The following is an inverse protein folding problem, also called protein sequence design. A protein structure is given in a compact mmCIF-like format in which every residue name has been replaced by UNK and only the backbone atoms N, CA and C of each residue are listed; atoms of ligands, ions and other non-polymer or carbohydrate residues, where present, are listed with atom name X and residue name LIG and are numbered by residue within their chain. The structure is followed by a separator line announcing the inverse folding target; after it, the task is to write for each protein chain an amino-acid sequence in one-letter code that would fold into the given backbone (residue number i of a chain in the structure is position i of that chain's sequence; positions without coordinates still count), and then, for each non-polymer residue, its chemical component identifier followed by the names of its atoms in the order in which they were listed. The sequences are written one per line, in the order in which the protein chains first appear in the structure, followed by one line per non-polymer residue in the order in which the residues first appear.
data_IF_950099300000
#
_entry.id   IF_950099300000
#
_cell.length_a   1.000
_cell.length_b   1.000
_cell.length_c   1.000
_cell.angle_alpha   90.00
_cell.angle_beta   90.00
_cell.angle_gamma   90.00
#
_symmetry.space_group_name_H-M   'P 1'
#
loop_
_entity.id
_entity.type
_entity.pdbx_description
1 polymer ?
#
# COMPACT_ATOMS: atom_id res chain seq x y z
N UNK A 1 -16.39 7.65 34.68
CA UNK A 1 -15.27 8.36 33.17
C UNK A 1 -16.17 8.87 32.13
N UNK A 2 -16.86 9.80 32.26
CA UNK A 2 -16.96 11.03 31.54
C UNK A 2 -16.46 10.86 29.80
N UNK A 3 -17.06 10.45 28.71
CA UNK A 3 -16.44 9.73 26.95
C UNK A 3 -16.37 10.69 26.98
N UNK A 4 -15.28 10.98 26.28
CA UNK A 4 -14.70 12.05 25.70
C UNK A 4 -15.52 12.86 24.72
N UNK A 5 -15.50 13.92 24.31
CA UNK A 5 -16.81 13.96 23.21
C UNK A 5 -15.91 13.84 21.88
N UNK A 6 -17.06 13.50 21.04
CA UNK A 6 -16.52 12.61 19.60
C UNK A 6 -15.62 13.89 19.04
N UNK A 7 -15.51 15.22 19.08
CA UNK A 7 -14.81 16.21 18.62
C UNK A 7 -13.64 16.11 19.02
N UNK A 8 -13.32 16.04 20.43
CA UNK A 8 -12.07 16.02 20.96
C UNK A 8 -11.57 14.44 20.67
N UNK A 9 -11.95 13.08 20.42
CA UNK A 9 -11.10 12.09 20.00
C UNK A 9 -11.25 12.62 18.88
N UNK A 10 -11.47 12.68 17.80
CA UNK A 10 -11.49 13.20 16.42
C UNK A 10 -10.08 13.79 16.26
N UNK A 11 -10.24 15.21 16.89
CA UNK A 11 -9.29 16.28 16.79
C UNK A 11 -7.91 15.41 17.62
N UNK A 12 -7.94 14.79 18.34
CA UNK A 12 -6.55 14.24 18.86
C UNK A 12 -5.80 13.31 17.37
N UNK A 13 -6.72 12.64 16.85
CA UNK A 13 -6.40 11.92 15.96
C UNK A 13 -6.17 12.56 14.85
N UNK A 14 -6.87 13.29 14.25
CA UNK A 14 -5.88 14.63 13.22
C UNK A 14 -4.76 15.15 13.91
N UNK A 15 -4.65 15.61 14.78
CA UNK A 15 -3.23 16.57 15.96
C UNK A 15 -2.19 15.31 15.09
N UNK A 16 -2.32 14.16 15.71
CA UNK A 16 -1.37 12.55 15.45
C UNK A 16 -1.04 12.80 14.00
N UNK A 17 -1.86 12.54 13.14
CA UNK A 17 -1.85 12.55 11.77
C UNK A 17 -0.80 13.69 11.13
N UNK A 18 -1.62 14.92 11.82
CA UNK A 18 -0.16 15.97 10.79
C UNK A 18 1.11 15.71 11.44
N UNK A 19 1.15 15.62 12.74
CA UNK A 19 2.23 15.26 13.52
C UNK A 19 3.18 14.53 12.97
N UNK A 20 2.62 12.94 12.62
CA UNK A 20 3.47 12.18 11.91
C UNK A 20 3.61 12.65 10.30
N UNK A 21 2.62 13.28 9.67
CA UNK A 21 3.42 13.73 8.58
C UNK A 21 4.32 14.66 8.49
N UNK A 22 4.04 15.84 9.44
CA UNK A 22 5.31 16.71 9.72
C UNK A 22 6.80 16.09 9.56
N UNK A 23 6.55 15.00 10.87
CA UNK A 23 7.94 14.38 11.00
C UNK A 23 8.70 13.59 9.93
N UNK A 24 7.56 12.47 9.10
CA UNK A 24 7.89 11.78 8.21
C UNK A 24 8.38 13.00 7.04
N UNK A 25 7.61 14.54 6.88
CA UNK A 25 8.18 15.17 5.38
C UNK A 25 9.81 15.90 6.38
N UNK A 26 9.96 16.10 7.36
CA UNK A 26 11.37 16.11 7.76
C UNK A 26 11.86 15.51 7.16
N UNK A 27 11.99 13.65 7.77
CA UNK A 27 12.70 12.67 7.60
C UNK A 27 12.76 12.54 6.15
N UNK A 28 11.83 12.51 5.43
CA UNK A 28 11.88 12.19 3.96
C UNK A 28 13.19 13.66 3.17
N UNK A 29 12.69 14.70 3.36
CA UNK A 29 13.63 15.86 3.03
C UNK A 29 15.06 15.59 2.94
N UNK A 30 15.18 15.67 4.96
CA UNK A 30 16.90 15.56 5.22
C UNK A 30 17.22 13.93 4.30
N UNK A 31 16.87 12.91 4.35
CA UNK A 31 17.29 11.48 3.52
C UNK A 31 17.89 11.87 2.40
N UNK A 32 16.45 12.61 1.79
CA UNK A 32 16.83 12.94 0.44
C UNK A 32 18.04 13.88 -0.41
N UNK A 33 18.00 14.63 0.80
CA UNK A 33 19.48 15.68 0.55
C UNK A 33 20.76 15.13 0.57
N UNK A 34 20.64 14.12 1.48
CA UNK A 34 22.11 13.27 2.15
C UNK A 34 22.15 12.10 1.22
N UNK A 35 21.19 11.73 0.50
CA UNK A 35 21.44 10.81 -0.75
C UNK A 35 22.56 11.19 -1.39
N UNK A 36 23.11 10.26 -1.90
CA UNK A 36 24.50 10.17 -2.85
C UNK A 36 24.06 10.62 -4.31
N UNK A 37 24.48 11.80 -5.00
CA UNK A 37 24.37 12.32 -6.70
C UNK A 37 24.26 13.64 -6.22
N UNK A 38 24.17 14.08 -7.32
CA UNK A 38 24.47 15.43 -7.65
C UNK A 38 22.87 15.76 -8.66
N UNK A 39 22.09 16.56 -7.78
CA UNK A 39 21.38 16.96 -7.83
C UNK A 39 21.06 17.86 -9.71
N UNK A 40 22.23 18.84 -9.93
CA UNK A 40 22.71 19.31 -11.61
C UNK A 40 22.41 18.15 -12.23
N UNK A 41 22.95 16.85 -12.10
CA UNK A 41 22.80 15.65 -13.29
C UNK A 41 21.52 15.37 -13.56
N UNK A 42 20.84 15.32 -12.59
CA UNK A 42 19.42 15.26 -12.19
C UNK A 42 18.54 16.00 -13.63
N UNK A 43 18.81 16.74 -13.36
CA UNK A 43 18.21 18.28 -13.96
C UNK A 43 18.80 18.49 -15.42
N UNK A 44 20.27 18.66 -15.68
CA UNK A 44 20.63 19.37 -16.68
C UNK A 44 21.10 17.97 -17.61
N UNK A 45 21.09 16.63 -16.88
CA UNK A 45 21.82 15.67 -17.68
C UNK A 45 23.05 15.68 -17.77
N UNK A 46 23.92 14.79 -18.70
CA UNK A 46 25.16 15.00 -19.07
C UNK A 46 25.31 16.24 -19.53
N UNK A 47 24.97 17.71 -19.44
CA UNK A 47 25.36 19.01 -19.35
C UNK A 47 25.70 19.39 -18.33
N UNK A 48 25.31 18.72 -16.98
CA UNK A 48 25.53 19.06 -16.03
C UNK A 48 27.25 19.01 -15.70
N UNK A 49 28.12 18.18 -16.34
CA UNK A 49 29.20 17.71 -16.11
C UNK A 49 30.43 18.90 -17.23
N UNK A 50 29.92 19.48 -17.84
CA UNK A 50 29.89 20.51 -18.55
C UNK A 50 29.77 22.19 -18.25
N UNK A 51 29.20 21.97 -17.30
CA UNK A 51 29.00 23.76 -16.88
C UNK A 51 30.56 24.16 -16.37
N UNK A 52 30.74 25.49 -16.69
CA UNK A 52 31.54 26.27 -16.19
C UNK A 52 31.26 26.31 -14.29
N UNK A 53 32.29 26.93 -13.88
CA UNK A 53 32.02 26.44 -12.11
C UNK A 53 31.21 28.09 -12.01
N UNK A 54 30.67 29.06 -12.77
CA UNK A 54 29.91 30.52 -13.21
C UNK A 54 28.63 29.77 -13.24
N UNK A 55 28.60 28.74 -14.16
CA UNK A 55 27.34 28.33 -14.74
C UNK A 55 26.70 27.24 -13.59
N UNK A 56 27.69 26.47 -13.13
CA UNK A 56 27.67 25.45 -11.96
C UNK A 56 26.70 26.24 -10.42
N UNK A 57 27.22 27.66 -10.39
CA UNK A 57 26.75 28.36 -9.14
C UNK A 57 25.49 29.06 -9.22
N UNK A 58 25.22 28.97 -10.71
CA UNK A 58 23.96 29.98 -11.08
C UNK A 58 22.91 28.71 -10.98
N UNK A 59 23.43 27.56 -11.40
CA UNK A 59 22.63 26.69 -11.46
C UNK A 59 21.57 26.04 -10.19
N UNK A 60 22.62 26.04 -9.42
CA UNK A 60 23.08 25.67 -7.61
C UNK A 60 22.05 27.10 -6.68
N UNK A 61 22.19 28.25 -7.18
CA UNK A 61 21.18 29.49 -6.78
C UNK A 61 20.18 28.53 -7.37
N UNK A 62 19.85 28.85 -8.69
CA UNK A 62 18.32 28.68 -8.95
C UNK A 62 17.44 27.34 -8.67
N UNK A 63 18.55 26.81 -8.16
CA UNK A 63 17.48 25.60 -7.54
C UNK A 63 17.39 25.39 -6.22
N UNK A 64 18.09 26.87 -5.58
CA UNK A 64 18.10 26.53 -4.23
C UNK A 64 19.16 26.23 -3.53
N UNK A 65 19.93 25.14 -3.83
CA UNK A 65 20.65 24.12 -3.68
C UNK A 65 22.25 24.90 -2.74
N UNK A 66 22.25 25.89 -2.92
CA UNK A 66 23.13 26.69 -2.05
C UNK A 66 22.76 27.12 -0.68
N UNK A 67 21.71 27.02 -0.28
CA UNK A 67 21.09 27.63 1.27
C UNK A 67 21.20 26.43 2.17
N UNK A 68 21.78 26.39 3.61
CA UNK A 68 21.35 25.57 4.49
C UNK A 68 20.17 24.68 4.45
N UNK A 69 19.81 23.05 4.63
CA UNK A 69 19.44 22.18 4.05
C UNK A 69 18.14 22.31 5.27
N UNK A 70 18.12 23.33 6.28
CA UNK A 70 16.78 23.93 7.28
C UNK A 70 15.80 25.01 6.47
N UNK A 71 16.69 25.53 5.50
CA UNK A 71 16.07 26.89 5.00
C UNK A 71 15.52 26.38 3.50
N UNK A 72 16.10 25.14 2.96
CA UNK A 72 15.65 25.04 1.59
C UNK A 72 14.22 23.68 2.27
N UNK A 73 14.03 23.45 3.58
CA UNK A 73 13.25 22.39 3.59
C UNK A 73 11.92 23.70 3.92
N UNK A 74 12.03 25.02 4.86
CA UNK A 74 11.34 25.56 5.17
C UNK A 74 10.49 26.47 4.02
N UNK A 75 11.12 26.52 2.96
CA UNK A 75 11.26 26.96 1.81
C UNK A 75 10.16 25.91 1.31
N UNK A 76 9.95 24.81 0.62
CA UNK A 76 9.69 24.03 0.44
C UNK A 76 8.34 23.50 0.96
N UNK A 77 8.07 23.42 2.33
CA UNK A 77 6.90 23.13 3.19
C UNK A 77 5.86 24.53 2.86
N UNK A 78 6.66 25.53 2.82
CA UNK A 78 6.11 27.35 2.31
C UNK A 78 5.44 26.45 1.39
N UNK A 79 5.86 26.42 -0.10
CA UNK A 79 5.31 26.33 -1.40
C UNK A 79 4.58 25.33 -1.31
N UNK A 80 4.62 23.99 -0.60
CA UNK A 80 3.77 22.89 -0.55
C UNK A 80 2.37 22.72 -0.35
N UNK A 81 2.55 24.14 0.81
CA UNK A 81 1.15 24.01 1.70
C UNK A 81 0.71 25.13 0.67
N UNK A 82 0.81 25.53 -0.52
CA UNK A 82 0.20 26.25 -1.67
C UNK A 82 0.25 25.05 -2.97
N UNK A 83 0.79 24.23 -2.77
CA UNK A 83 0.24 22.85 -4.06
C UNK A 83 1.34 23.24 -4.52
N UNK A 84 2.29 23.89 -4.43
CA UNK A 84 3.33 23.80 -5.61
C UNK A 84 4.80 22.73 -4.66
N UNK A 85 4.80 21.67 -5.21
CA UNK A 85 5.78 20.42 -4.27
C UNK A 85 6.93 20.49 -5.42
N UNK A 86 7.44 21.50 -6.32
CA UNK A 86 8.41 21.48 -7.09
C UNK A 86 7.99 20.77 -8.66
N UNK A 87 9.31 21.10 -9.50
CA UNK A 87 9.26 20.44 -10.81
C UNK A 87 10.05 18.72 -10.58
N UNK A 88 9.67 18.25 -11.63
CA UNK A 88 10.61 16.68 -11.76
C UNK A 88 11.56 17.40 -12.66
N UNK A 89 12.85 17.01 -11.91
CA UNK A 89 13.38 16.81 -12.75
C UNK A 89 14.01 15.94 -13.88
N UNK A 90 13.54 15.21 -14.15
CA UNK A 90 12.99 14.04 -15.44
C UNK A 90 12.54 14.61 -16.58
N UNK A 91 10.83 14.91 -15.99
CA UNK A 91 9.82 15.15 -16.85
C UNK A 91 9.76 16.35 -17.14
N UNK A 92 10.44 17.39 -16.76
CA UNK A 92 10.30 18.86 -16.50
C UNK A 92 9.05 19.28 -16.35
N UNK A 93 8.04 18.75 -15.25
CA UNK A 93 6.72 19.20 -15.56
C UNK A 93 6.45 19.25 -13.79
N UNK A 94 5.44 20.04 -13.46
CA UNK A 94 4.72 19.89 -11.49
C UNK A 94 4.91 18.63 -11.32
N UNK A 95 5.87 18.17 -10.11
CA UNK A 95 5.95 16.14 -9.88
C UNK A 95 4.36 15.95 -9.37
N UNK A 96 3.00 16.69 -9.03
CA UNK A 96 2.16 16.66 -8.88
C UNK A 96 1.12 15.91 -9.74
N UNK A 97 2.08 16.74 -11.32
CA UNK A 97 0.90 16.49 -12.17
C UNK A 97 1.18 15.09 -12.87
N UNK A 98 3.22 14.69 -12.58
CA UNK A 98 3.77 13.48 -13.17
C UNK A 98 2.93 12.42 -12.32
N UNK A 99 2.64 12.53 -10.83
CA UNK A 99 2.07 11.59 -10.22
C UNK A 99 0.20 11.73 -10.40
N UNK A 100 -0.61 12.45 -10.51
CA UNK A 100 -1.51 12.38 -11.21
C UNK A 100 -1.92 11.65 -12.57
N UNK A 101 -0.83 12.09 -13.08
CA UNK A 101 -0.95 10.89 -14.37
C UNK A 101 -0.84 9.48 -14.48
N UNK A 102 -0.41 8.94 -13.38
CA UNK A 102 0.04 7.69 -13.04
C UNK A 102 -0.53 7.07 -12.03
N UNK A 103 -1.16 7.69 -11.00
CA UNK A 103 -1.84 7.46 -9.73
C UNK A 103 -3.46 6.68 -10.36
N UNK A 104 -4.10 6.99 -11.35
CA UNK A 104 -5.09 6.02 -11.67
C UNK A 104 -4.77 4.85 -12.31
N UNK A 105 -3.52 3.89 -12.76
CA UNK A 105 -2.93 2.77 -12.79
C UNK A 105 -2.74 2.32 -11.83
N UNK A 106 -1.66 2.58 -10.82
CA UNK A 106 -1.84 2.02 -9.46
C UNK A 106 -3.13 2.20 -8.34
N UNK A 107 -3.92 2.78 -8.35
CA UNK A 107 -5.16 2.67 -7.82
C UNK A 107 -6.05 1.73 -8.24
N UNK A 108 -6.04 1.05 -9.72
CA UNK A 108 -6.45 0.74 -10.41
C UNK A 108 -6.53 -1.02 -9.92
N UNK A 109 -5.17 -1.24 -10.43
CA UNK A 109 -4.47 -2.86 -9.98
C UNK A 109 -4.36 -2.92 -8.53
N UNK A 110 -3.58 -2.05 -7.60
CA UNK A 110 -3.98 -2.32 -6.26
C UNK A 110 -5.17 -2.35 -5.46
N UNK A 111 -6.31 -1.20 -5.87
CA UNK A 111 -7.97 -1.47 -5.83
C UNK A 111 -8.12 -2.63 -6.00
N UNK A 112 -8.51 -3.10 -7.55
CA UNK A 112 -8.75 -4.31 -7.94
C UNK A 112 -8.51 -5.51 -7.20
N UNK A 113 -6.71 -5.46 -7.16
CA UNK A 113 -6.08 -6.40 -6.36
C UNK A 113 -6.38 -6.91 -4.91
N UNK A 114 -6.64 -5.69 -4.26
CA UNK A 114 -7.71 -5.82 -2.80
C UNK A 114 -8.44 -5.92 -2.70
N UNK A 115 -9.74 -5.43 -3.56
CA UNK A 115 -11.20 -6.56 -3.46
C UNK A 115 -10.86 -7.97 -3.99
N UNK A 116 -10.41 -8.34 -5.36
CA UNK A 116 -9.80 -10.03 -5.19
C UNK A 116 -9.14 -10.73 -3.92
N UNK A 117 -8.65 -10.27 -3.37
CA UNK A 117 -7.44 -10.58 -2.49
C UNK A 117 -8.10 -10.53 -1.41
N UNK A 118 -9.25 -9.56 -0.72
CA UNK A 118 -10.08 -9.69 0.13
C UNK A 118 -11.04 -11.09 0.13
N UNK A 119 -11.93 -10.71 -1.24
CA UNK A 119 -13.24 -11.47 -1.65
C UNK A 119 -12.50 -13.07 -1.26
N UNK A 120 -11.63 -13.28 -1.64
CA UNK A 120 -10.89 -15.00 -2.21
C UNK A 120 -10.40 -15.29 -1.19
N UNK A 121 -9.48 -14.64 -0.18
CA UNK A 121 -9.41 -14.98 0.97
C UNK A 121 -10.56 -15.29 2.13
N UNK A 122 -11.23 -14.35 1.78
CA UNK A 122 -12.67 -14.73 2.39
C UNK A 122 -12.96 -16.03 2.25
N UNK A 123 -13.60 -16.53 1.46
CA UNK A 123 -14.14 -17.82 0.51
C UNK A 123 -13.23 -18.70 1.00
N UNK A 124 -11.75 -18.57 0.31
CA UNK A 124 -10.93 -19.96 0.78
C UNK A 124 -10.82 -20.21 2.19
N UNK A 125 -10.57 -19.21 2.98
CA UNK A 125 -10.68 -19.11 4.63
C UNK A 125 -11.85 -19.88 4.94
N UNK A 126 -13.22 -19.67 4.73
CA UNK A 126 -14.49 -20.08 5.15
C UNK A 126 -14.71 -21.60 4.47
N UNK A 127 -13.83 -22.34 3.28
CA UNK A 127 -14.06 -23.18 2.95
C UNK A 127 -12.90 -24.03 3.47
N UNK A 128 -11.50 -23.77 3.95
CA UNK A 128 -11.14 -24.47 4.46
C UNK A 128 -11.39 -24.71 6.15
N UNK A 129 -11.61 -23.47 7.01
CA UNK A 129 -12.41 -23.81 7.89
C UNK A 129 -13.70 -24.67 8.56
N UNK A 130 -14.49 -24.94 7.59
CA UNK A 130 -15.86 -25.52 7.10
C UNK A 130 -14.99 -27.39 6.83
N UNK A 131 -14.56 -27.42 5.87
CA UNK A 131 -13.75 -28.74 5.94
C UNK A 131 -12.13 -28.83 6.48
N UNK A 132 -12.01 -28.53 7.45
CA UNK A 132 -10.99 -28.66 8.49
C UNK A 132 -10.55 -30.11 8.78
N UNK A 133 -9.17 -30.34 8.31
CA UNK A 133 -8.52 -31.70 8.85
C UNK A 133 -8.59 -32.29 7.51
N UNK A 134 -9.51 -31.80 6.16
CA UNK A 134 -9.60 -32.91 5.22
C UNK A 134 -8.43 -33.02 4.27
N UNK A 135 -8.02 -33.50 3.40
CA UNK A 135 -7.42 -33.16 2.38
C UNK A 135 -7.61 -31.77 1.96
N UNK A 136 -8.17 -31.50 1.30
CA UNK A 136 -8.76 -30.14 0.73
C UNK A 136 -8.22 -29.22 1.33
N UNK A 137 -8.09 -29.47 2.18
CA UNK A 137 -7.79 -28.26 3.49
C UNK A 137 -6.62 -28.30 3.50
N UNK A 138 -5.62 -29.42 3.73
CA UNK A 138 -3.95 -30.07 3.60
C UNK A 138 -3.94 -29.33 2.09
N UNK A 139 -4.35 -29.81 1.07
CA UNK A 139 -3.60 -28.89 0.05
C UNK A 139 -3.69 -27.58 -0.44
N UNK A 140 -4.76 -27.04 0.18
CA UNK A 140 -4.84 -25.50 0.25
C UNK A 140 -3.76 -24.46 0.83
N UNK A 141 -3.26 -25.41 2.26
CA UNK A 141 -2.60 -24.75 2.90
C UNK A 141 -1.60 -25.17 2.63
N UNK A 142 -1.08 -26.49 2.12
CA UNK A 142 0.22 -26.83 1.23
C UNK A 142 1.07 -25.68 0.13
N UNK A 143 -0.23 -25.55 -0.82
CA UNK A 143 -0.35 -25.07 -2.33
C UNK A 143 0.21 -23.18 -1.65
N UNK A 144 -0.66 -22.78 -0.26
CA UNK A 144 -0.69 -21.92 0.17
C UNK A 144 0.76 -21.19 0.28
N UNK A 145 1.51 -22.24 1.21
CA UNK A 145 2.56 -22.48 1.78
C UNK A 145 4.32 -22.37 0.52
N UNK A 146 3.64 -22.92 -0.38
CA UNK A 146 4.56 -22.83 -1.56
C UNK A 146 4.45 -21.96 -2.17
N UNK A 147 3.53 -21.29 -2.68
CA UNK A 147 3.43 -19.92 -3.48
C UNK A 147 4.26 -19.12 -2.38
N UNK A 148 3.58 -18.77 -1.30
CA UNK A 148 4.49 -17.29 -0.31
C UNK A 148 6.08 -17.44 -0.33
N UNK A 149 6.44 -18.87 -0.54
CA UNK A 149 7.58 -18.66 -0.52
C UNK A 149 8.47 -18.16 -2.45
N UNK A 150 7.51 -17.81 -2.93
CA UNK A 150 7.59 -17.31 -4.24
C UNK A 150 8.15 -15.96 -4.73
N UNK A 151 9.03 -15.60 -4.42
CA UNK A 151 9.19 -13.65 -4.70
C UNK A 151 8.50 -13.36 -5.65
N UNK A 152 7.40 -12.45 -5.85
CA UNK A 152 6.50 -11.82 -6.67
C UNK A 152 7.22 -11.27 -7.74
N UNK A 153 8.75 -10.94 -7.56
CA UNK A 153 9.63 -10.63 -8.96
C UNK A 153 9.96 -11.40 -9.90
N UNK A 154 9.85 -12.90 -9.25
CA UNK A 154 9.65 -14.21 -10.08
C UNK A 154 8.57 -15.58 -10.55
N UNK A 155 7.76 -14.86 -9.47
CA UNK A 155 6.59 -15.20 -10.11
C UNK A 155 6.26 -14.63 -11.03
N UNK A 156 6.51 -13.10 -11.06
CA UNK A 156 6.20 -12.14 -12.23
C UNK A 156 6.74 -12.65 -13.68
N UNK A 157 7.97 -13.00 -13.42
CA UNK A 157 9.03 -13.59 -14.76
C UNK A 157 8.23 -14.57 -15.21
N UNK A 158 7.79 -15.46 -14.75
CA UNK A 158 7.24 -16.87 -14.55
C UNK A 158 6.09 -16.80 -15.55
N UNK A 159 5.07 -16.20 -14.84
CA UNK A 159 3.72 -15.63 -15.92
C UNK A 159 4.32 -15.14 -17.09
N UNK A 160 5.23 -13.81 -17.14
CA UNK A 160 5.29 -13.17 -18.54
C UNK A 160 6.10 -14.56 -19.62
N UNK A 161 7.04 -15.16 -18.72
CA UNK A 161 7.33 -16.14 -19.71
C UNK A 161 6.27 -17.37 -20.56
N UNK A 162 5.30 -18.08 -19.63
CA UNK A 162 4.27 -18.77 -19.76
C UNK A 162 3.40 -18.07 -20.51
N UNK A 163 2.83 -16.96 -20.48
CA UNK A 163 1.58 -16.30 -20.91
C UNK A 163 1.81 -14.99 -21.95
N UNK A 164 3.09 -14.51 -21.96
CA UNK A 164 2.61 -14.12 -23.08
C UNK A 164 4.16 -14.30 -24.07
N UNK A 165 5.01 -14.90 -23.72
CA UNK A 165 6.45 -15.48 -24.67
C UNK A 165 5.65 -16.76 -25.31
N UNK A 166 5.83 -18.04 -24.79
CA UNK A 166 5.36 -19.40 -24.88
C UNK A 166 4.34 -19.38 -25.58
N UNK A 167 2.61 -19.04 -24.67
CA UNK A 167 1.33 -19.10 -25.25
C UNK A 167 0.50 -18.12 -26.17
N UNK A 168 1.30 -17.03 -25.36
CA UNK A 168 1.33 -16.09 -26.77
C UNK A 168 -0.43 -15.15 -26.40
N UNK A 169 -0.97 -15.67 -25.13
CA UNK A 169 -2.20 -15.32 -25.03
C UNK A 169 -2.60 -14.10 -24.14
N UNK A 170 -1.42 -13.62 -23.59
CA UNK A 170 -1.74 -12.46 -22.62
C UNK A 170 -0.66 -11.21 -22.74
N UNK A 171 -0.73 -10.35 -22.87
CA UNK A 171 0.09 -9.31 -22.85
C UNK A 171 1.40 -9.17 -21.91
N UNK A 172 2.70 -9.23 -21.88
CA UNK A 172 3.35 -9.27 -20.60
C UNK A 172 4.14 -8.01 -20.36
N UNK A 173 3.99 -6.89 -20.90
CA UNK A 173 4.63 -5.60 -20.16
C UNK A 173 3.31 -4.65 -20.71
N UNK A 174 3.20 -2.86 -20.37
CA UNK A 174 2.57 -1.92 -19.90
C UNK A 174 0.93 -2.07 -19.68
N UNK A 175 -0.04 -0.94 -19.57
CA UNK A 175 -0.76 -1.16 -19.40
C UNK A 175 -1.82 -0.83 -20.72
N UNK A 176 -1.91 -0.98 -22.12
CA UNK A 176 -2.40 -1.46 -22.83
C UNK A 176 -1.79 -0.95 -24.19
N UNK A 177 -1.97 -1.75 -25.24
CA UNK A 177 -1.36 -1.67 -27.18
C UNK A 177 -1.18 -0.21 -27.27
N UNK A 178 0.08 -0.03 -27.92
CA UNK A 178 0.03 1.14 -28.55
C UNK A 178 -1.16 1.42 -29.12
N UNK A 179 -1.38 2.72 -29.22
CA UNK A 179 -3.07 2.96 -30.24
C UNK A 179 -3.89 2.91 -29.32
N UNK A 180 -3.90 1.68 -28.12
CA UNK A 180 -5.33 1.20 -27.70
C UNK A 180 -5.84 1.62 -26.23
N UNK A 181 -5.36 3.55 -25.89
CA UNK A 181 -5.65 3.51 -24.58
C UNK A 181 -6.66 4.00 -24.04
N UNK A 182 -7.49 3.89 -24.79
CA UNK A 182 -9.29 3.98 -24.54
C UNK A 182 -10.01 2.33 -24.88
N UNK A 183 -9.21 1.71 -25.25
CA UNK A 183 -9.71 0.13 -25.41
C UNK A 183 -10.19 -0.58 -23.72
N UNK A 184 -11.47 -0.76 -23.63
CA UNK A 184 -10.95 -1.35 -22.29
C UNK A 184 -10.98 -2.82 -22.47
N UNK A 185 -11.04 -3.50 -23.18
CA UNK A 185 -10.82 -5.19 -23.14
C UNK A 185 -9.27 -5.27 -23.38
N UNK A 186 -8.37 -4.47 -24.31
CA UNK A 186 -6.97 -4.27 -24.29
C UNK A 186 -6.12 -4.07 -22.26
N UNK A 187 -6.55 -3.47 -22.39
CA UNK A 187 -6.55 -2.60 -20.28
C UNK A 187 -6.70 -3.99 -19.97
N UNK A 188 -8.11 -4.37 -19.74
CA UNK A 188 -8.24 -5.47 -19.14
C UNK A 188 -7.03 -6.83 -19.37
N UNK A 189 -6.74 -6.85 -20.58
CA UNK A 189 -5.89 -7.96 -20.38
C UNK A 189 -4.15 -7.46 -20.21
N UNK A 190 -4.41 -6.60 -20.10
CA UNK A 190 -2.66 -6.19 -19.37
C UNK A 190 -3.10 -6.33 -18.11
N UNK A 191 -3.89 -5.99 -17.51
CA UNK A 191 -3.99 -6.22 -16.44
C UNK A 191 -4.03 -6.99 -15.36
N UNK A 192 -4.75 -8.89 -16.11
CA UNK A 192 -4.97 -10.19 -15.64
C UNK A 192 -3.32 -10.67 -15.57
N UNK A 193 -2.44 -10.51 -15.79
CA UNK A 193 -1.29 -10.77 -15.35
C UNK A 193 -0.28 -10.36 -14.05
N UNK A 194 -0.71 -8.80 -14.21
CA UNK A 194 0.39 -8.21 -13.00
C UNK A 194 -1.03 -8.13 -11.81
N UNK A 195 -2.41 -8.55 -12.16
CA UNK A 195 -3.57 -8.62 -10.34
C UNK A 195 -2.98 -10.33 -10.67
N UNK A 196 -2.77 -11.49 -11.46
CA UNK A 196 -2.81 -12.67 -10.76
C UNK A 196 -1.15 -12.44 -9.43
N UNK A 197 -0.40 -12.00 -10.09
CA UNK A 197 0.88 -11.86 -9.05
C UNK A 197 0.45 -11.36 -7.95
N UNK A 198 0.11 -10.23 -7.89
CA UNK A 198 -0.85 -9.45 -6.57
C UNK A 198 -1.57 -10.02 -5.82
N UNK A 199 -2.09 -10.86 -6.21
CA UNK A 199 -3.44 -12.01 -5.85
C UNK A 199 -2.31 -13.25 -5.35
N UNK A 200 -1.86 -14.34 -5.84
CA UNK A 200 -1.32 -14.69 -5.47
C UNK A 200 -0.16 -14.79 -4.22
N UNK A 201 0.19 -13.45 -4.69
CA UNK A 201 1.36 -12.96 -3.32
C UNK A 201 0.80 -13.12 -1.73
N UNK A 202 -0.24 -12.27 -1.97
CA UNK A 202 -1.26 -12.22 -0.40
C UNK A 202 -2.58 -13.15 0.06
N UNK A 203 -2.82 -13.41 -0.83
CA UNK A 203 -4.06 -14.30 -1.08
C UNK A 203 -4.01 -15.38 0.64
N UNK A 204 -3.11 -16.46 0.27
CA UNK A 204 -2.89 -17.58 0.87
C UNK A 204 -2.73 -16.64 2.44
N UNK A 205 -2.07 -16.03 2.58
CA UNK A 205 -2.12 -15.24 4.16
C UNK A 205 -3.31 -14.55 4.87
N UNK A 206 -3.75 -14.49 4.11
CA UNK A 206 -4.94 -13.67 4.62
C UNK A 206 -6.04 -14.58 4.31
N UNK A 207 -5.84 -15.46 3.49
CA UNK A 207 -6.61 -16.91 3.71
C UNK A 207 -6.47 -17.93 4.61
N UNK A 208 -5.69 -18.03 5.55
CA UNK A 208 -5.40 -18.49 6.62
C UNK A 208 -5.44 -18.00 8.07
N UNK A 209 -5.29 -16.50 8.06
CA UNK A 209 -5.85 -15.70 9.04
C UNK A 209 -7.27 -15.83 9.50
N UNK A 210 -7.99 -15.98 8.39
CA UNK A 210 -9.46 -15.61 8.77
C UNK A 210 -9.57 -17.24 9.04
N UNK A 211 -9.20 -18.27 7.84
CA UNK A 211 -9.64 -19.87 8.62
C UNK A 211 -9.08 -19.96 10.01
N UNK A 212 -8.08 -20.02 10.68
CA UNK A 212 -7.99 -19.59 12.02
C UNK A 212 -8.79 -18.83 12.90
N UNK A 213 -9.14 -17.26 12.63
CA UNK A 213 -10.23 -16.88 13.37
C UNK A 213 -11.25 -17.54 13.50
N UNK A 214 -11.87 -18.04 12.13
CA UNK A 214 -13.31 -18.73 12.06
C UNK A 214 -12.91 -20.22 12.67
N UNK A 215 -11.92 -20.76 13.03
CA UNK A 215 -12.02 -22.31 13.53
C UNK A 215 -11.79 -21.70 15.00
N UNK A 216 -11.21 -20.63 15.43
CA UNK A 216 -11.36 -20.27 17.25
C UNK A 216 -13.07 -19.88 17.60
N UNK A 217 -13.36 -19.25 16.72
CA UNK A 217 -14.78 -18.42 16.68
C UNK A 217 -15.90 -20.20 16.74
N UNK A 218 -15.56 -21.11 16.27
CA UNK A 218 -16.25 -22.40 16.35
C UNK A 218 -15.75 -23.25 17.50
N UNK A 219 -14.97 -23.06 18.18
CA UNK A 219 -14.49 -23.67 19.58
C UNK A 219 -14.76 -23.08 20.55
N UNK A 220 -15.44 -21.82 20.63
CA UNK A 220 -16.16 -20.85 21.52
C UNK A 220 -17.50 -21.44 21.98
N UNK A 221 -18.08 -20.98 23.19
CA UNK A 221 -19.01 -21.94 24.21
C UNK A 221 -20.37 -21.56 23.57
N UNK A 222 -20.45 -20.20 23.10
CA UNK A 222 -21.85 -20.01 22.27
C UNK A 222 -21.93 -20.72 21.21
N UNK A 223 -21.45 -21.48 20.45
CA UNK A 223 -21.53 -22.40 19.56
C UNK A 223 -22.08 -23.95 20.21
N UNK A 224 -21.69 -24.52 21.20
CA UNK A 224 -22.24 -25.47 21.70
C UNK A 224 -23.67 -24.88 22.06
N UNK A 225 -24.17 -23.82 22.32
CA UNK A 225 -25.66 -23.82 22.88
C UNK A 225 -26.36 -23.39 21.26
N UNK A 226 -25.59 -22.99 20.37
CA UNK A 226 -26.13 -22.79 19.06
C UNK A 226 -26.22 -24.35 18.56
N UNK A 227 -25.45 -24.72 18.58
CA UNK A 227 -25.63 -27.00 18.51
C UNK A 227 -26.68 -27.35 19.21
N UNK A 228 -26.72 -27.25 20.50
CA UNK A 228 -28.22 -27.74 21.39
C UNK A 228 -29.38 -27.29 20.93
N UNK A 229 -29.63 -26.36 20.29
CA UNK A 229 -30.57 -25.82 19.57
C UNK A 229 -30.80 -26.30 18.16
N UNK A 230 -30.15 -26.88 17.48
CA UNK A 230 -30.69 -27.85 16.56
C UNK A 230 -29.63 -27.08 15.20
N UNK A 231 -28.87 -25.67 15.17
CA UNK A 231 -28.21 -25.30 14.10
C UNK A 231 -27.31 -26.26 14.18
N UNK A 232 -27.79 -25.95 12.26
CA UNK A 232 -26.81 -26.97 11.52
C UNK A 232 -25.12 -25.85 11.36
N UNK A 233 -23.94 -26.90 11.24
CA UNK A 233 -22.63 -26.68 11.28
C UNK A 233 -22.70 -25.14 10.59
N UNK A 234 -22.90 -25.70 9.29
CA UNK A 234 -23.18 -24.14 8.27
C UNK A 234 -23.84 -22.56 8.95
N UNK A 235 -24.95 -23.36 9.01
CA UNK A 235 -25.93 -21.95 9.57
C UNK A 235 -24.95 -21.25 10.98
N UNK A 236 -24.44 -22.64 11.85
CA UNK A 236 -23.60 -21.69 12.84
C UNK A 236 -22.67 -21.36 12.64
N UNK A 237 -22.16 -21.01 11.45
CA UNK A 237 -20.47 -20.71 10.70
C UNK A 237 -20.95 -19.19 10.13
N UNK A 238 -21.97 -19.40 9.23
CA UNK A 238 -22.32 -17.97 8.86
C UNK A 238 -23.11 -17.02 9.42
N UNK A 239 -24.29 -17.85 10.40
CA UNK A 239 -24.76 -16.77 10.82
C UNK A 239 -23.90 -15.75 12.48
N UNK A 240 -23.24 -16.92 13.43
CA UNK A 240 -22.67 -16.65 13.98
C UNK A 240 -21.12 -15.93 14.32
N UNK A 241 -20.57 -16.78 13.44
CA UNK A 241 -18.72 -17.23 13.87
C UNK A 241 -18.19 -15.97 12.85
N UNK A 242 -19.49 -16.19 11.31
CA UNK A 242 -18.70 -15.44 10.39
C UNK A 242 -18.76 -13.70 11.18
N UNK A 243 -19.99 -13.73 12.17
CA UNK A 243 -20.69 -12.33 12.30
C UNK A 243 -19.33 -11.58 13.21
N UNK A 244 -18.74 -12.78 13.94
CA UNK A 244 -17.79 -12.53 15.33
C UNK A 244 -16.59 -11.91 14.57
N UNK A 245 -16.29 -12.91 13.39
CA UNK A 245 -15.16 -12.67 12.92
C UNK A 245 -15.08 -11.57 12.34
N UNK A 246 -16.06 -10.70 11.24
CA UNK A 246 -16.30 -9.53 10.05
C UNK A 246 -15.09 -8.37 11.04
N UNK A 247 -15.22 -8.13 12.43
CA UNK A 247 -14.78 -6.99 12.69
C UNK A 247 -13.35 -6.86 12.45
N UNK A 248 -12.64 -8.20 13.34
CA UNK A 248 -11.64 -8.18 13.17
C UNK A 248 -10.74 -8.32 11.38
N UNK A 249 -11.67 -8.85 10.69
CA UNK A 249 -11.36 -8.85 9.23
C UNK A 249 -11.05 -7.46 9.09
N UNK A 250 -12.45 -6.53 9.12
CA UNK A 250 -12.35 -5.06 8.60
C UNK A 250 -11.49 -4.71 9.24
N UNK A 251 -10.75 -5.13 10.37
CA UNK A 251 -9.19 -4.08 10.67
C UNK A 251 -7.68 -4.90 9.84
N UNK A 252 -8.08 -6.01 9.72
CA UNK A 252 -6.80 -6.75 8.80
C UNK A 252 -7.09 -5.71 7.67
N UNK A 253 -7.94 -5.62 6.88
CA UNK A 253 -8.12 -4.86 5.54
C UNK A 253 -7.69 -3.51 6.15
N UNK A 254 -8.04 -2.67 6.69
CA UNK A 254 -7.64 -1.50 6.88
C UNK A 254 -5.98 -1.24 6.99
N UNK A 255 -5.63 -1.87 8.02
CA UNK A 255 -3.94 -2.70 8.06
C UNK A 255 -3.30 -2.83 6.65
N UNK A 256 -3.97 -3.27 5.98
CA UNK A 256 -3.39 -4.04 4.72
C UNK A 256 -3.21 -3.05 3.80
N UNK A 257 -3.68 -2.25 3.12
CA UNK A 257 -4.56 -1.13 2.01
C UNK A 257 -2.69 -0.54 1.71
N UNK A 258 -1.80 -0.34 2.72
CA UNK A 258 -0.36 0.27 2.56
C UNK A 258 0.27 -1.14 2.23
N UNK A 259 0.39 -2.07 2.55
CA UNK A 259 0.74 -3.67 2.17
C UNK A 259 0.73 -3.91 0.86
N UNK A 260 -0.82 -4.25 0.12
CA UNK A 260 -1.10 -4.39 -0.90
C UNK A 260 -0.26 -3.52 -1.85
N UNK A 261 -0.48 -2.32 -1.45
CA UNK A 261 -0.02 -0.69 -2.15
C UNK A 261 1.80 -0.82 -2.57
N UNK A 262 2.38 -1.32 -1.70
CA UNK A 262 3.50 -1.63 -1.51
C UNK A 262 3.81 -2.79 -2.33
N UNK A 263 3.28 -3.67 -2.46
CA UNK A 263 3.52 -5.07 -3.27
C UNK A 263 3.39 -4.50 -4.84
N UNK A 264 2.76 -3.46 -5.00
CA UNK A 264 2.35 -3.40 -6.39
C UNK A 264 3.41 -2.62 -7.09
N UNK A 265 4.36 -2.16 -6.52
CA UNK A 265 5.72 -1.46 -6.61
C UNK A 265 6.84 -2.42 -7.53
N UNK A 266 6.74 -3.77 -7.10
CA UNK A 266 7.57 -4.66 -7.55
C UNK A 266 6.91 -5.23 -8.72
N UNK A 267 5.92 -5.45 -9.20
CA UNK A 267 5.26 -6.06 -10.06
C UNK A 267 4.73 -5.18 -11.49
N UNK A 268 4.11 -3.58 -10.51
CA UNK A 268 4.65 -2.36 -11.65
C UNK A 268 5.71 -2.43 -12.42
N UNK A 269 6.81 -2.66 -11.57
CA UNK A 269 8.36 -2.34 -12.42
C UNK A 269 8.40 -3.64 -13.23
N UNK A 270 8.18 -5.24 -12.87
CA UNK A 270 8.45 -5.70 -14.04
C UNK A 270 7.81 -6.21 -14.91
N UNK A 271 6.24 -5.90 -14.47
CA UNK A 271 5.60 -5.27 -16.38
C UNK A 271 5.72 -4.10 -16.94
N UNK A 272 6.42 -3.07 -16.27
CA UNK A 272 6.70 -1.99 -17.23
C UNK A 272 5.18 -1.38 -16.84
N UNK A 273 4.21 -1.76 -16.20
CA UNK A 273 3.09 -1.17 -16.09
C UNK A 273 3.55 0.55 -15.35
N UNK A 274 2.59 1.39 -16.09
CA UNK A 274 3.17 2.78 -15.39
C UNK A 274 2.05 3.13 -14.30
N UNK A 275 2.73 3.03 -13.43
CA UNK A 275 1.91 3.09 -12.04
C UNK A 275 3.55 4.31 -10.96
N UNK A 276 2.55 4.21 -9.96
CA UNK A 276 3.12 5.27 -9.45
C UNK A 276 4.62 4.51 -8.45
N UNK A 277 4.79 2.99 -8.47
CA UNK A 277 5.66 2.14 -8.19
C UNK A 277 6.64 2.27 -9.39
N UNK A 278 6.80 2.09 -10.54
CA UNK A 278 7.42 2.35 -11.44
C UNK A 278 8.32 3.82 -11.33
N UNK A 279 7.09 4.73 -10.77
CA UNK A 279 7.70 6.05 -11.17
C UNK A 279 8.48 6.41 -9.62
N UNK A 280 8.33 5.70 -8.69
CA UNK A 280 9.16 6.01 -7.36
C UNK A 280 10.26 4.67 -7.79
N UNK A 281 10.72 4.12 -8.57
CA UNK A 281 12.16 3.18 -8.97
C UNK A 281 12.40 4.55 -9.64
N UNK A 282 12.06 4.66 -11.25
CA UNK A 282 12.94 5.90 -11.81
C UNK A 282 13.24 6.81 -10.84
N UNK A 283 12.21 7.49 -10.36
CA UNK A 283 12.99 8.92 -9.34
C UNK A 283 14.10 8.54 -8.70
N UNK A 284 13.74 7.63 -7.98
CA UNK A 284 14.75 6.93 -7.26
C UNK A 284 16.62 7.03 -8.12
N UNK A 285 16.56 6.31 -9.74
CA UNK A 285 17.52 5.90 -10.09
C UNK A 285 17.96 7.42 -10.34
N UNK A 286 16.88 7.96 -10.91
CA UNK A 286 17.41 9.13 -11.98
C UNK A 286 17.80 10.58 -10.87
N UNK A 287 17.34 10.21 -9.47
CA UNK A 287 17.65 11.11 -8.78
C UNK A 287 16.90 12.43 -8.85
N UNK A 288 15.32 12.12 -9.02
CA UNK A 288 14.76 12.87 -8.97
C UNK A 288 13.76 13.16 -7.80
N UNK A 289 14.78 14.15 -6.94
CA UNK A 289 14.78 14.28 -5.17
C UNK A 289 13.07 14.63 -5.10
N UNK A 290 12.41 15.80 -6.10
CA UNK A 290 11.26 16.47 -5.95
C UNK A 290 10.11 15.44 -5.85
N UNK A 291 10.29 14.59 -7.31
CA UNK A 291 9.32 13.63 -7.23
C UNK A 291 9.37 12.58 -6.35
N UNK A 292 10.51 12.34 -5.88
CA UNK A 292 10.80 10.48 -5.07
C UNK A 292 10.22 11.27 -3.35
N UNK A 293 10.58 12.25 -3.16
CA UNK A 293 10.18 13.05 -2.34
C UNK A 293 8.52 12.99 -1.92
N UNK A 294 7.60 13.46 -2.86
CA UNK A 294 6.36 13.99 -3.18
C UNK A 294 5.78 12.17 -3.04
N UNK A 295 6.40 11.60 -3.70
CA UNK A 295 5.98 10.16 -3.80
C UNK A 295 6.17 9.33 -2.37
N UNK A 296 7.08 9.38 -1.64
CA UNK A 296 7.06 9.02 -0.33
C UNK A 296 6.51 9.33 0.80
N UNK A 297 6.51 10.87 0.96
CA UNK A 297 5.13 11.29 1.46
C UNK A 297 3.77 11.31 1.60
N UNK A 298 3.87 10.74 -0.33
CA UNK A 298 1.96 10.60 -0.29
C UNK A 298 1.67 8.57 0.34
N UNK A 299 2.42 8.16 -0.06
CA UNK A 299 2.87 6.70 0.17
C UNK A 299 2.93 6.92 1.73
N UNK A 300 3.78 7.17 2.73
CA UNK A 300 3.63 7.81 4.28
C UNK A 300 2.20 8.13 4.94
N UNK A 301 1.44 9.17 4.12
CA UNK A 301 0.80 9.10 4.64
C UNK A 301 -0.44 8.74 4.84
N UNK A 302 -0.39 7.93 3.59
CA UNK A 302 -1.53 6.73 3.04
C UNK A 302 -1.25 5.46 4.30
N UNK A 303 -0.02 5.38 4.72
CA UNK A 303 0.39 4.59 5.67
C UNK A 303 -0.29 4.76 7.02
N UNK A 304 -0.22 5.99 6.76
CA UNK A 304 -0.46 6.74 8.52
C UNK A 304 -1.79 6.65 8.70
N UNK A 305 -2.48 7.12 7.70
CA UNK A 305 -4.09 7.45 7.65
C UNK A 305 -4.82 5.78 7.73
N UNK A 306 -3.86 5.30 7.00
CA UNK A 306 -4.55 3.73 7.03
C UNK A 306 -4.33 3.12 8.36
N UNK A 307 -3.88 2.79 9.00
CA UNK A 307 -3.33 2.52 10.58
C UNK A 307 -4.10 3.85 11.54
N UNK A 308 -4.25 4.66 11.30
CA UNK A 308 -5.39 5.72 11.94
C UNK A 308 -7.09 4.95 11.93
N UNK A 309 -6.87 4.61 10.78
CA UNK A 309 -8.67 4.09 10.34
C UNK A 309 -8.88 2.69 10.90
N UNK A 310 -7.24 1.70 10.95
CA UNK A 310 -7.61 0.47 11.32
C UNK A 310 -7.67 0.18 12.93
N UNK A 311 -7.33 1.41 13.84
CA UNK A 311 -7.07 1.79 14.62
C UNK A 311 -8.42 1.82 14.95
N UNK A 312 -9.03 2.95 14.99
CA UNK A 312 -10.46 3.86 14.91
C UNK A 312 -11.34 2.77 14.74
N UNK A 313 -11.37 1.58 13.88
CA UNK A 313 -12.40 0.94 13.34
C UNK A 313 -12.09 -0.65 14.55
N UNK A 314 -11.11 -0.41 15.43
CA UNK A 314 -10.74 -1.91 16.20
C UNK A 314 -11.20 -1.24 18.09
N UNK A 315 -11.10 -0.10 17.99
CA UNK A 315 -11.64 0.91 19.19
C UNK A 315 -12.77 0.86 19.61
N UNK A 316 -13.75 0.98 18.40
CA UNK A 316 -14.91 0.80 18.05
C UNK A 316 -15.94 -0.58 18.38
N UNK A 317 -14.77 -1.43 18.15
CA UNK A 317 -15.59 -3.00 18.29
C UNK A 317 -15.35 -3.71 19.23
N UNK A 318 -13.87 -3.17 19.74
CA UNK A 318 -13.56 -4.10 20.93
C UNK A 318 -13.36 -3.03 22.30
N UNK A 319 -14.32 -2.71 22.41
CA UNK A 319 -14.06 -1.71 24.33
C UNK A 319 -13.22 -1.73 25.23
N UNK A 320 -12.39 -2.92 25.05
CA UNK A 320 -11.55 -3.12 26.27
C UNK A 320 -10.06 -2.47 25.51
N UNK A 321 -9.67 -2.62 24.49
CA UNK A 321 -8.79 -1.79 23.81
C UNK A 321 -8.65 -0.27 24.11
N UNK A 322 -9.61 0.56 24.61
CA UNK A 322 -10.25 1.50 24.70
C UNK A 322 -10.07 1.77 26.36
N UNK A 323 -10.20 0.78 26.99
CA UNK A 323 -9.95 1.06 28.54
C UNK A 323 -8.48 0.70 28.80
N UNK A 324 -7.57 -0.30 28.57
CA UNK A 324 -6.37 -0.27 28.43
C UNK A 324 -5.71 0.92 27.86
N UNK A 325 -5.87 1.46 26.70
CA UNK A 325 -5.09 2.50 26.31
C UNK A 325 -5.20 4.11 27.07
N UNK A 326 -6.93 3.98 28.17
CA UNK A 326 -6.97 4.77 29.07
C UNK A 326 -6.63 4.97 30.01
N UNK A 327 -5.74 3.97 30.39
CA UNK A 327 -5.04 3.26 31.79
C UNK A 327 -3.76 3.43 31.65
N UNK A 328 -3.08 3.23 30.08
CA UNK A 328 -1.63 3.79 29.87
C UNK A 328 -1.67 5.24 29.34
N UNK A 329 -2.55 5.88 29.35
CA UNK A 329 -2.36 7.31 28.83
C UNK A 329 -2.58 8.09 30.08
N UNK A 330 -3.17 7.60 31.75
CA UNK A 330 -3.47 7.77 33.16
C UNK A 330 -1.93 7.24 33.57
N UNK A 331 -1.13 6.50 32.87
CA UNK A 331 0.14 5.94 33.92
C UNK A 331 1.59 6.91 33.17
N UNK A 332 1.16 7.70 32.12
CA UNK A 332 2.21 8.20 31.60
C UNK A 332 2.25 9.94 31.53
N UNK A 333 0.79 10.32 32.17
CA UNK A 333 0.82 11.79 32.82
C UNK A 333 1.40 11.62 34.75
N UNK A 334 2.77 12.16 35.13
CA UNK A 334 3.10 12.46 36.08
C UNK A 334 2.26 13.40 37.38
#
# INVERSE_FOLDING_TARGET
MKKPSKILYFGKKALAFLLSVLVLSLAVFYVSRLAPGDPLVSYYGDRAEKLTPQERAQAEEKLGLDEPIFTQYVRWAQNALHGDFGISYKYKMPAAEVIASRAGNTLLLGGVGFVLIFTLSLLLGMLCARREGTLFDRAVCKLGTITSCIPEFWLSLLLILIFAIELRVLPGSGAYSIGQQNNIADRAAHLILPLAVVVLGHLWYYAYMIQNRLLDEMRADYVLLAKAKGLTRRAVMLRHCLRNTMPTYLSIMAISVPHVLGGTYIVETVFSYPGLGTLAYESARYKDYNLLMLLSLLSGALVILCSIIAQTINEQIDPRIRAEQAVREAEVQP
#
